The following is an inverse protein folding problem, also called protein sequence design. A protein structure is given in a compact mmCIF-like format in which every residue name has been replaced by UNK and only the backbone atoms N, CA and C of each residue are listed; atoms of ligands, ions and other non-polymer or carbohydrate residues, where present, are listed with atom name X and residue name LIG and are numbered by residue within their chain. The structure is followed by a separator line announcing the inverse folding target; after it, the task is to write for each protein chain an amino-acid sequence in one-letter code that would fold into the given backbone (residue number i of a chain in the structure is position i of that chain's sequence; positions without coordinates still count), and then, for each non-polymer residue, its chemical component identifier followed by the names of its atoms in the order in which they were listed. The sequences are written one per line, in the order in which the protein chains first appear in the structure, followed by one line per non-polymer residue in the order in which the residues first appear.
data_IF_257125448298
#
_entry.id   IF_257125448298
#
_cell.length_a   1.000
_cell.length_b   1.000
_cell.length_c   1.000
_cell.angle_alpha   90.00
_cell.angle_beta   90.00
_cell.angle_gamma   90.00
#
_symmetry.space_group_name_H-M   'P 1'
#
loop_
_entity.id
_entity.type
_entity.pdbx_description
1 polymer ?
#
# COMPACT_ATOMS: atom_id res chain seq x y z
N UNK A 1 -18.99 0.50 2.46
CA UNK A 1 -19.03 -0.94 3.30
C UNK A 1 -17.96 -1.95 2.55
N UNK A 2 -16.58 -1.91 3.71
CA UNK A 2 -15.43 -2.88 3.54
C UNK A 2 -16.32 -4.11 3.22
N UNK A 3 -16.58 -4.73 1.97
CA UNK A 3 -17.03 -5.92 1.57
C UNK A 3 -15.95 -6.36 0.46
N UNK A 4 -15.78 -8.02 0.66
CA UNK A 4 -15.12 -9.03 -0.32
C UNK A 4 -16.23 -10.09 -1.37
N UNK A 5 -15.80 -9.90 -2.97
CA UNK A 5 -16.75 -9.92 -3.66
C UNK A 5 -16.02 -10.72 -4.55
N UNK A 6 -16.56 -12.44 -4.68
CA UNK A 6 -15.60 -13.11 -5.80
C UNK A 6 -16.57 -13.27 -6.63
N UNK A 7 -15.41 -13.67 -8.35
CA UNK A 7 -16.50 -14.49 -9.62
C UNK A 7 -15.79 -15.69 -9.82
N UNK A 8 -16.61 -16.32 -10.48
CA UNK A 8 -16.23 -17.79 -10.52
C UNK A 8 -16.02 -17.85 -12.34
N UNK A 9 -16.70 -17.32 -12.60
CA UNK A 9 -17.58 -17.22 -14.25
C UNK A 9 -16.76 -16.04 -14.95
N UNK A 10 -15.45 -15.39 -14.14
CA UNK A 10 -15.04 -14.40 -15.40
C UNK A 10 -15.58 -13.10 -14.89
N UNK A 11 -16.54 -13.06 -13.88
CA UNK A 11 -16.73 -11.26 -13.93
C UNK A 11 -18.45 -11.17 -14.25
N UNK A 12 -19.14 -12.48 -14.65
CA UNK A 12 -20.48 -12.61 -15.09
C UNK A 12 -21.81 -12.53 -14.19
N UNK A 13 -20.99 -12.83 -12.85
CA UNK A 13 -21.50 -13.26 -11.32
C UNK A 13 -20.41 -12.80 -10.21
N UNK A 14 -21.23 -12.23 -9.29
CA UNK A 14 -20.38 -11.70 -8.34
C UNK A 14 -21.11 -12.56 -7.16
N UNK A 15 -20.46 -12.98 -5.88
CA UNK A 15 -20.74 -13.52 -4.64
C UNK A 15 -20.11 -13.22 -3.81
N UNK A 16 -21.01 -12.32 -2.33
CA UNK A 16 -20.30 -11.80 -1.05
C UNK A 16 -19.62 -12.91 -0.26
N UNK A 17 -18.29 -12.82 -0.10
CA UNK A 17 -17.70 -13.69 0.54
C UNK A 17 -18.43 -13.77 2.39
N UNK A 18 -19.09 -14.91 2.63
CA UNK A 18 -19.82 -14.81 3.91
C UNK A 18 -18.40 -14.95 4.95
N UNK A 19 -17.49 -15.24 4.90
CA UNK A 19 -16.79 -15.78 5.86
C UNK A 19 -16.29 -14.61 6.25
N UNK A 20 -15.72 -13.34 5.28
CA UNK A 20 -15.19 -12.28 5.78
C UNK A 20 -16.38 -11.88 6.33
N UNK A 21 -17.32 -11.03 5.71
CA UNK A 21 -18.94 -10.89 6.13
C UNK A 21 -19.65 -11.02 7.47
N UNK A 22 -19.38 -12.20 7.97
CA UNK A 22 -19.99 -12.46 9.14
C UNK A 22 -18.65 -12.62 10.04
N UNK A 23 -17.94 -12.27 9.95
CA UNK A 23 -16.51 -12.20 10.71
C UNK A 23 -16.81 -11.70 11.87
N UNK A 24 -16.88 -12.19 13.28
CA UNK A 24 -16.62 -11.53 14.69
C UNK A 24 -16.25 -10.32 14.93
N UNK A 25 -15.53 -10.05 14.19
CA UNK A 25 -14.41 -8.40 14.48
C UNK A 25 -15.11 -7.42 13.68
N UNK A 26 -15.81 -7.83 12.50
CA UNK A 26 -16.37 -7.02 11.55
C UNK A 26 -17.36 -6.02 12.12
N UNK A 27 -18.41 -6.08 12.96
CA UNK A 27 -19.48 -5.33 13.64
C UNK A 27 -18.63 -4.32 14.54
N UNK A 28 -16.99 -4.41 15.21
CA UNK A 28 -16.43 -3.38 15.69
C UNK A 28 -15.51 -2.43 14.82
N UNK A 29 -15.77 -2.78 13.44
CA UNK A 29 -14.75 -2.06 12.57
C UNK A 29 -15.12 -0.71 12.54
N UNK A 30 -14.51 0.53 13.29
CA UNK A 30 -14.89 1.53 13.28
C UNK A 30 -14.82 2.63 12.05
N UNK A 31 -15.11 3.25 11.10
CA UNK A 31 -14.50 4.20 9.91
C UNK A 31 -13.94 4.80 10.16
N UNK A 32 -12.77 5.40 9.67
CA UNK A 32 -11.43 6.16 9.70
C UNK A 32 -12.21 7.52 9.08
N UNK A 33 -11.72 8.66 8.66
CA UNK A 33 -12.13 10.29 7.92
C UNK A 33 -11.98 9.86 6.87
N UNK A 34 -11.37 8.36 6.17
CA UNK A 34 -11.67 7.44 4.25
C UNK A 34 -12.96 7.10 4.58
N UNK A 35 -13.40 6.36 5.65
CA UNK A 35 -14.67 5.56 5.89
C UNK A 35 -13.94 3.73 5.90
N UNK A 36 -14.63 2.98 6.04
CA UNK A 36 -13.96 1.47 5.72
C UNK A 36 -14.32 1.09 4.47
N UNK A 37 -12.76 0.76 4.07
CA UNK A 37 -12.21 0.62 2.75
C UNK A 37 -11.56 -0.88 2.53
N UNK A 38 -12.01 -1.80 1.84
CA UNK A 38 -10.84 -2.47 1.29
C UNK A 38 -10.04 -2.49 0.22
N UNK A 39 -9.21 -2.51 0.37
CA UNK A 39 -8.46 -1.75 -0.54
C UNK A 39 -7.27 -2.62 -1.45
N UNK A 40 -6.57 -3.84 -0.68
CA UNK A 40 -5.49 -4.53 -0.97
C UNK A 40 -6.09 -5.92 -0.64
N UNK A 41 -5.73 -6.54 -1.83
CA UNK A 41 -6.36 -8.22 -1.91
C UNK A 41 -4.60 -8.65 -2.40
N UNK A 42 -4.21 -9.44 -1.88
CA UNK A 42 -2.86 -10.17 -2.05
C UNK A 42 -2.90 -11.95 -2.11
N UNK A 43 -3.51 -12.47 -3.52
CA UNK A 43 -3.35 -13.48 -3.44
C UNK A 43 -1.87 -14.46 -3.13
N UNK A 44 -2.14 -15.83 -2.90
CA UNK A 44 -0.85 -16.64 -3.09
C UNK A 44 -0.69 -17.44 -4.58
N UNK A 45 0.13 -17.34 -5.53
CA UNK A 45 -0.16 -17.97 -6.66
C UNK A 45 0.35 -19.55 -6.63
N UNK A 46 1.35 -19.96 -4.96
CA UNK A 46 1.67 -21.12 -4.48
C UNK A 46 0.59 -22.00 -3.92
N UNK A 47 -0.28 -20.99 -3.23
CA UNK A 47 -1.61 -21.31 -2.11
C UNK A 47 -2.84 -20.71 -2.53
N UNK A 48 -3.36 -21.08 -3.80
CA UNK A 48 -4.91 -20.14 -4.56
C UNK A 48 -5.62 -19.85 -3.17
N UNK A 49 -6.05 -20.98 -1.89
CA UNK A 49 -6.56 -20.82 -1.31
C UNK A 49 -6.24 -19.59 0.50
N UNK A 50 -4.94 -19.46 -0.12
CA UNK A 50 -4.51 -18.55 0.56
C UNK A 50 -4.78 -16.98 0.25
N UNK A 51 -5.62 -16.07 0.70
CA UNK A 51 -5.51 -14.99 0.62
C UNK A 51 -5.44 -14.06 1.58
N UNK A 52 -4.45 -12.56 1.57
CA UNK A 52 -4.35 -11.52 2.80
C UNK A 52 -5.18 -10.05 2.31
N UNK A 53 -5.99 -9.53 3.08
CA UNK A 53 -6.46 -8.42 2.61
C UNK A 53 -6.42 -7.56 3.70
N UNK A 54 -6.20 -6.19 3.05
CA UNK A 54 -6.22 -5.17 4.13
C UNK A 54 -7.37 -4.01 3.67
N UNK A 55 -7.87 -3.49 5.19
CA UNK A 55 -9.01 -3.03 5.51
C UNK A 55 -8.46 -1.76 6.34
N UNK A 56 -9.21 -0.58 5.81
CA UNK A 56 -8.63 0.86 6.75
C UNK A 56 -9.52 0.46 8.43
N UNK A 57 -8.87 0.81 9.31
CA UNK A 57 -9.74 0.96 10.33
C UNK A 57 -10.08 -0.59 10.72
N UNK A 58 -9.58 -1.52 10.00
CA UNK A 58 -10.20 -2.92 9.80
C UNK A 58 -8.91 -3.70 10.58
N UNK A 59 -7.91 -3.44 9.70
CA UNK A 59 -6.76 -4.02 9.69
C UNK A 59 -6.47 -5.14 8.74
N UNK A 60 -5.30 -6.46 9.05
CA UNK A 60 -5.03 -7.12 7.84
C UNK A 60 -5.99 -8.50 8.64
N UNK A 61 -6.47 -9.05 7.56
CA UNK A 61 -7.20 -10.39 7.74
C UNK A 61 -6.44 -11.65 6.36
N UNK A 62 -6.54 -12.74 6.74
CA UNK A 62 -6.05 -13.66 6.44
C UNK A 62 -6.37 -15.04 6.31
N UNK A 63 -7.28 -15.57 5.19
CA UNK A 63 -7.84 -16.75 5.12
C UNK A 63 -6.51 -18.07 4.44
N UNK A 64 -7.14 -18.75 4.47
CA UNK A 64 -5.86 -20.44 3.99
C UNK A 64 -7.05 -21.27 3.39
N UNK A 65 -8.30 -21.18 3.35
CA UNK A 65 -9.33 -22.08 2.80
C UNK A 65 -10.46 -21.70 2.03
N UNK A 66 -9.47 -20.35 0.93
CA UNK A 66 -10.56 -20.35 0.09
C UNK A 66 -11.93 -19.20 0.25
N UNK A 67 -11.26 -18.72 1.75
CA UNK A 67 -12.08 -17.65 2.24
C UNK A 67 -13.37 -17.71 3.26
N UNK A 68 -13.61 -19.48 3.77
CA UNK A 68 -14.33 -19.30 4.27
C UNK A 68 -14.45 -19.41 5.57
N UNK A 69 -13.40 -19.53 6.05
CA UNK A 69 -12.70 -18.33 7.17
C UNK A 69 -11.68 -17.67 7.43
N UNK A 70 -11.52 -16.54 8.51
CA UNK A 70 -10.68 -15.33 8.33
C UNK A 70 -10.24 -15.30 9.78
N UNK A 71 -8.80 -14.88 9.65
CA UNK A 71 -8.16 -15.03 11.07
C UNK A 71 -7.19 -13.32 10.45
N UNK A 72 -7.24 -12.23 12.02
CA UNK A 72 -6.89 -11.30 12.29
C UNK A 72 -5.16 -11.70 12.15
N UNK A 73 -4.44 -10.76 11.38
CA UNK A 73 -2.65 -10.68 11.03
C UNK A 73 -2.41 -9.45 11.19
N UNK A 74 -1.97 -8.59 12.87
CA UNK A 74 -1.67 -7.40 13.04
C UNK A 74 -0.72 -7.59 13.96
N UNK A 75 -0.53 -8.97 14.48
CA UNK A 75 0.59 -8.76 15.49
C UNK A 75 1.87 -7.66 15.43
N UNK A 76 2.67 -7.07 15.70
CA UNK A 76 3.78 -6.20 16.07
C UNK A 76 3.19 -4.79 15.30
N UNK A 77 1.95 -4.48 14.64
CA UNK A 77 1.63 -3.48 14.35
C UNK A 77 0.83 -2.18 15.38
N UNK A 78 1.81 -0.96 15.31
CA UNK A 78 0.74 -0.26 16.50
C UNK A 78 -0.04 0.82 16.01
N UNK A 79 -1.06 0.98 16.81
CA UNK A 79 -1.98 2.23 16.24
C UNK A 79 -2.27 2.84 17.59
N UNK A 80 -1.53 3.93 17.25
CA UNK A 80 -1.44 4.98 18.36
C UNK A 80 -2.51 5.90 18.53
N UNK A 81 -3.67 5.52 17.94
CA UNK A 81 -4.82 6.38 18.17
C UNK A 81 -5.75 5.53 18.88
N UNK A 82 -5.47 4.19 19.26
CA UNK A 82 -6.25 3.50 20.21
C UNK A 82 -5.90 3.01 21.44
N UNK A 83 -6.51 2.82 22.35
CA UNK A 83 -6.45 3.22 24.04
C UNK A 83 -5.64 1.80 24.08
N UNK A 84 -5.85 0.99 23.38
CA UNK A 84 -4.32 -0.51 23.33
C UNK A 84 -3.70 -0.20 22.10
N UNK A 85 -2.29 -0.21 22.54
CA UNK A 85 -1.52 0.08 21.10
C UNK A 85 -1.14 -0.92 19.99
N UNK A 86 -1.59 -2.19 20.48
CA UNK A 86 -1.25 -3.00 19.82
C UNK A 86 -2.52 -4.33 19.49
N UNK A 87 -3.41 -3.79 19.12
CA UNK A 87 -4.71 -4.33 19.26
C UNK A 87 -4.97 -5.57 18.13
N UNK A 88 -5.56 -6.29 18.59
CA UNK A 88 -5.67 -7.48 17.33
C UNK A 88 -6.55 -7.06 15.94
N UNK A 89 -7.11 -5.96 16.35
CA UNK A 89 -7.60 -5.62 15.09
C UNK A 89 -8.22 -4.32 15.19
N UNK A 90 -8.26 -3.50 14.27
CA UNK A 90 -8.55 -1.50 14.22
C UNK A 90 -7.51 -1.08 13.78
N UNK A 91 -6.89 -2.03 12.96
CA UNK A 91 -5.50 -1.10 12.46
C UNK A 91 -6.23 -0.17 11.43
N UNK A 92 -5.09 1.07 11.26
CA UNK A 92 -5.77 1.65 9.90
C UNK A 92 -4.22 1.46 8.92
N UNK A 93 -4.65 0.32 8.22
CA UNK A 93 -3.67 -0.28 6.60
C UNK A 93 -4.10 0.75 6.23
N UNK A 94 -3.06 1.24 5.06
CA UNK A 94 -3.46 2.22 4.05
C UNK A 94 -2.54 1.49 2.87
N UNK A 95 -1.56 0.80 2.51
CA UNK A 95 -1.64 -0.26 1.63
C UNK A 95 -0.65 -1.82 1.93
N UNK A 96 -0.80 -2.45 1.30
CA UNK A 96 0.04 -3.46 1.18
C UNK A 96 0.61 -3.90 -0.37
N UNK A 97 1.82 -4.34 0.01
CA UNK A 97 2.57 -5.01 -1.41
C UNK A 97 3.61 -5.93 -1.24
N UNK A 98 3.59 -6.69 -2.13
CA UNK A 98 4.41 -8.15 -2.26
C UNK A 98 4.80 -8.76 -3.45
N UNK A 99 6.13 -8.88 -3.44
CA UNK A 99 6.82 -9.90 -4.68
C UNK A 99 6.41 -10.90 -4.85
N UNK A 100 5.71 -11.39 -5.93
CA UNK A 100 5.20 -12.94 -6.38
C UNK A 100 6.64 -13.69 -5.93
N UNK A 101 7.83 -13.71 -6.22
CA UNK A 101 8.66 -14.75 -6.04
C UNK A 101 8.83 -14.93 -4.29
N UNK A 102 8.49 -13.99 -3.24
CA UNK A 102 8.72 -13.87 -2.00
C UNK A 102 7.38 -13.93 -1.69
N UNK A 103 6.64 -15.01 -1.67
CA UNK A 103 5.13 -14.74 -0.78
C UNK A 103 5.00 -14.28 0.93
N UNK A 104 5.95 -14.50 1.26
CA UNK A 104 6.13 -14.54 2.82
C UNK A 104 7.00 -13.40 3.14
N UNK A 105 7.35 -12.24 2.30
CA UNK A 105 7.72 -11.03 2.40
C UNK A 105 6.44 -9.95 1.77
N UNK A 106 5.94 -9.45 2.83
CA UNK A 106 4.62 -8.10 2.64
C UNK A 106 5.48 -7.24 3.57
N UNK A 107 5.24 -5.70 2.77
CA UNK A 107 5.66 -4.59 3.17
C UNK A 107 4.21 -3.74 3.04
N UNK A 108 4.04 -3.30 4.38
CA UNK A 108 2.54 -2.62 4.74
C UNK A 108 3.40 -0.90 5.21
N UNK A 109 2.50 -0.07 4.49
CA UNK A 109 2.11 1.19 4.89
C UNK A 109 0.86 1.39 6.05
N UNK A 110 1.37 1.69 7.56
CA UNK A 110 0.33 2.04 8.34
C UNK A 110 0.10 3.20 8.43
N UNK A 111 -1.27 4.01 8.58
CA UNK A 111 -1.24 5.27 9.36
C UNK A 111 -0.20 6.13 10.31
N UNK A 112 0.50 4.90 10.88
CA UNK A 112 1.44 4.87 11.92
C UNK A 112 2.75 3.92 11.44
N UNK A 113 3.45 4.26 10.69
CA UNK A 113 4.81 3.35 10.54
C UNK A 113 4.76 2.84 9.10
N UNK A 114 5.58 2.14 8.57
CA UNK A 114 6.25 0.96 7.52
C UNK A 114 6.39 0.44 8.21
N UNK A 115 5.74 -1.02 7.77
CA UNK A 115 5.99 -2.76 8.28
C UNK A 115 6.56 -3.46 7.32
N UNK A 116 7.19 -4.61 7.77
CA UNK A 116 7.72 -5.89 6.91
C UNK A 116 7.23 -6.71 7.99
N UNK A 117 6.60 -7.81 7.18
CA UNK A 117 6.79 -9.03 7.46
C UNK A 117 7.35 -9.99 6.38
N UNK A 118 8.15 -11.30 6.99
CA UNK A 118 8.78 -12.11 6.45
C UNK A 118 8.45 -13.49 6.67
N UNK A 119 7.10 -13.75 7.31
CA UNK A 119 6.12 -14.76 7.89
C UNK A 119 5.00 -15.01 7.10
N UNK A 120 4.36 -14.05 6.03
CA UNK A 120 3.45 -14.07 5.47
C UNK A 120 2.70 -13.35 6.02
N UNK A 121 2.61 -12.43 7.06
CA UNK A 121 1.90 -11.15 7.42
C UNK A 121 1.48 -11.83 9.29
N UNK A 122 1.92 -13.06 9.57
CA UNK A 122 1.75 -13.49 10.91
C UNK A 122 2.41 -12.94 11.92
N UNK A 123 3.27 -12.22 11.63
CA UNK A 123 4.23 -11.22 12.42
C UNK A 123 4.91 -9.91 11.81
N UNK A 124 4.65 -8.78 12.77
CA UNK A 124 5.13 -7.03 11.58
C UNK A 124 6.59 -6.76 12.74
N UNK A 125 6.77 -6.31 11.67
CA UNK A 125 7.88 -5.62 12.29
C UNK A 125 8.14 -4.00 11.69
N UNK A 126 8.14 -2.95 12.42
CA UNK A 126 8.22 -1.22 12.29
C UNK A 126 9.54 -1.34 11.22
N UNK A 127 9.26 -0.71 10.17
CA UNK A 127 10.97 -0.15 9.47
C UNK A 127 10.55 1.05 8.60
N UNK A 128 10.13 1.99 9.51
CA UNK A 128 10.42 3.68 9.03
C UNK A 128 11.43 4.64 9.54
N UNK A 129 12.33 3.29 10.00
CA UNK A 129 14.15 4.26 9.95
C UNK A 129 14.60 5.07 8.45
N UNK A 130 14.52 6.46 8.63
CA UNK A 130 15.33 6.91 7.66
C UNK A 130 14.33 7.59 6.45
N UNK A 131 12.59 7.83 6.74
CA UNK A 131 11.81 8.67 6.34
C UNK A 131 11.72 9.72 6.78
N UNK A 132 11.01 10.97 6.16
CA UNK A 132 10.94 12.23 6.61
C UNK A 132 9.64 12.07 7.42
N UNK A 133 8.48 11.26 7.27
CA UNK A 133 7.26 11.09 8.00
C UNK A 133 7.06 9.28 7.65
N UNK A 134 6.40 8.67 9.03
CA UNK A 134 6.07 7.81 8.42
C UNK A 134 4.58 7.12 8.01
N UNK A 135 4.00 8.83 8.09
CA UNK A 135 2.88 8.55 7.11
C UNK A 135 2.48 8.65 5.73
N UNK A 136 1.46 8.01 4.94
CA UNK A 136 1.80 8.16 3.48
C UNK A 136 0.60 6.90 2.73
N UNK A 137 0.33 7.13 1.77
CA UNK A 137 -0.93 6.17 1.65
C UNK A 137 -0.17 4.98 0.51
N UNK A 138 0.51 5.34 -0.81
CA UNK A 138 0.82 4.61 -2.02
C UNK A 138 1.95 3.65 -1.31
N UNK A 139 2.13 2.55 -1.96
CA UNK A 139 3.37 1.30 -2.25
C UNK A 139 3.26 0.89 -3.10
N UNK A 140 4.38 0.55 -3.26
CA UNK A 140 4.73 -0.82 -4.19
C UNK A 140 6.30 -1.26 -4.31
N UNK A 141 6.13 -2.67 -4.93
CA UNK A 141 7.49 -3.27 -4.51
C UNK A 141 7.91 -3.57 -6.42
N UNK A 142 9.54 -3.69 -6.38
CA UNK A 142 10.18 -3.55 -7.60
C UNK A 142 9.34 -4.93 -8.23
N UNK A 143 9.33 -4.96 -9.93
CA UNK A 143 9.15 -6.40 -10.44
C UNK A 143 9.73 -7.09 -10.58
N UNK A 144 11.33 -7.05 -9.89
CA UNK A 144 12.29 -7.88 -10.56
C UNK A 144 13.32 -8.39 -9.05
N UNK A 145 12.95 -7.43 -7.71
CA UNK A 145 13.64 -7.31 -6.42
C UNK A 145 12.57 -7.44 -6.16
N UNK A 146 12.24 -8.40 -4.88
CA UNK A 146 11.22 -8.49 -3.53
C UNK A 146 12.04 -7.84 -2.90
N UNK A 147 13.41 -7.33 -2.78
CA UNK A 147 13.86 -6.41 -1.25
C UNK A 147 13.74 -4.89 -1.82
N UNK A 148 13.34 -4.75 -2.97
CA UNK A 148 12.88 -3.18 -3.29
C UNK A 148 11.40 -2.67 -3.22
N UNK A 149 11.30 -1.47 -2.79
CA UNK A 149 10.01 -1.20 -2.52
C UNK A 149 10.19 0.65 -2.67
N UNK A 150 8.70 1.36 -3.09
CA UNK A 150 8.87 2.66 -3.42
C UNK A 150 7.69 2.74 -2.06
N UNK A 151 7.68 4.41 -1.21
CA UNK A 151 6.39 5.05 -0.98
C UNK A 151 6.77 6.21 -0.88
N UNK A 152 5.93 7.33 -1.15
CA UNK A 152 5.68 8.83 -0.85
C UNK A 152 5.12 8.97 0.39
N UNK A 153 5.71 9.44 1.34
CA UNK A 153 5.36 9.83 2.54
C UNK A 153 5.39 11.47 2.81
N UNK A 154 3.76 11.53 3.04
CA UNK A 154 3.38 13.00 3.57
C UNK A 154 3.41 13.47 4.88
N UNK A 155 3.04 14.62 5.16
CA UNK A 155 3.19 14.93 6.76
C UNK A 155 2.52 14.54 7.70
N UNK A 156 1.42 14.22 7.59
CA UNK A 156 0.42 13.55 8.98
C UNK A 156 -0.91 13.57 7.97
N UNK A 157 -1.91 13.05 8.43
CA UNK A 157 -3.35 12.85 8.20
C UNK A 157 -4.26 13.92 8.23
N UNK A 158 -3.99 15.23 8.60
CA UNK A 158 -4.22 16.31 9.12
C UNK A 158 -3.63 16.97 7.82
N UNK A 159 -2.20 16.89 7.42
CA UNK A 159 -1.88 17.58 6.17
C UNK A 159 -1.20 16.64 5.28
N UNK A 160 -1.89 16.55 4.23
CA UNK A 160 -1.68 15.21 3.61
C UNK A 160 -0.96 16.17 2.23
N UNK A 161 0.74 16.64 2.47
CA UNK A 161 0.96 17.10 2.02
C UNK A 161 2.66 16.48 1.91
N UNK A 162 3.78 16.47 1.21
CA UNK A 162 4.87 16.39 1.41
C UNK A 162 5.50 17.17 2.69
N UNK A 163 6.49 16.01 3.15
CA UNK A 163 7.07 17.11 4.26
C UNK A 163 7.96 17.93 3.97
N UNK A 164 7.58 19.11 4.45
CA UNK A 164 8.67 20.54 4.44
C UNK A 164 8.28 20.98 2.74
N UNK A 165 7.27 20.34 1.95
CA UNK A 165 7.10 20.74 0.82
C UNK A 165 7.88 20.74 -0.40
N UNK A 166 8.24 19.35 0.04
CA UNK A 166 9.41 18.43 -1.05
C UNK A 166 8.85 17.46 -1.64
N UNK A 167 8.31 17.28 -2.27
CA UNK A 167 8.29 15.98 -3.16
C UNK A 167 9.10 15.06 -3.14
N UNK A 168 9.02 13.82 -2.45
CA UNK A 168 9.93 13.08 -2.38
C UNK A 168 9.50 11.74 -2.45
N UNK A 169 9.82 10.65 -3.52
CA UNK A 169 9.97 8.99 -3.64
C UNK A 169 10.39 8.78 -2.49
N UNK A 170 10.76 7.54 -2.12
CA UNK A 170 11.52 6.85 -1.09
C UNK A 170 11.85 5.52 -1.50
N UNK A 171 12.75 4.79 -1.92
CA UNK A 171 13.10 3.41 -2.39
C UNK A 171 13.87 2.97 -1.35
N UNK A 172 13.79 1.77 -1.43
CA UNK A 172 14.66 0.65 -0.37
C UNK A 172 15.15 0.00 -1.40
N UNK A 173 16.34 -0.76 -0.91
CA UNK A 173 16.87 -1.92 -1.86
C UNK A 173 17.07 -3.13 -0.85
N UNK A 174 17.17 -3.00 0.61
CA UNK A 174 17.22 -3.93 1.27
C UNK A 174 16.40 -4.46 2.25
N UNK A 175 14.90 -4.26 1.75
CA UNK A 175 14.12 -5.04 2.50
C UNK A 175 13.51 -3.79 3.56
N UNK A 176 13.31 -2.59 3.35
CA UNK A 176 13.26 -1.52 4.33
C UNK A 176 14.02 -1.87 5.66
N UNK A 177 15.58 -1.97 5.45
CA UNK A 177 16.45 -1.34 5.96
C UNK A 177 17.33 -0.39 6.54
N UNK A 178 16.85 0.10 4.91
CA UNK A 178 17.32 1.37 5.09
C UNK A 178 15.95 2.40 3.80
N UNK A 179 16.26 3.48 3.72
CA UNK A 179 15.00 4.35 2.72
C UNK A 179 16.22 5.35 2.27
N UNK A 180 16.04 5.50 1.02
CA UNK A 180 16.78 6.74 -0.16
C UNK A 180 15.43 7.53 -0.42
N UNK A 181 15.96 8.73 -0.26
CA UNK A 181 15.48 9.64 -1.32
C UNK A 181 15.62 9.73 -3.34
N UNK A 182 14.82 10.17 -3.38
CA UNK A 182 14.56 9.81 -4.85
C UNK A 182 13.92 11.29 -5.31
N UNK A 183 15.16 12.43 -5.23
CA UNK A 183 13.96 13.70 -5.67
C UNK A 183 14.56 14.52 -6.69
N UNK A 184 15.28 14.00 -7.85
CA UNK A 184 15.76 14.80 -8.92
C UNK A 184 15.05 14.88 -10.09
N UNK A 185 14.47 15.77 -10.29
CA UNK A 185 13.27 16.22 -10.99
C UNK A 185 11.98 16.20 -10.58
N UNK A 186 11.69 16.24 -9.24
CA UNK A 186 10.36 16.59 -8.62
C UNK A 186 10.30 17.83 -7.88
N UNK A 187 9.54 18.75 -7.75
CA UNK A 187 9.07 19.70 -7.20
C UNK A 187 9.93 19.88 -5.67
N UNK A 188 11.04 20.72 -5.31
CA UNK A 188 11.22 20.70 -3.76
C UNK A 188 11.18 21.80 -3.25
N UNK A 189 10.06 22.40 -3.17
CA UNK A 189 9.80 23.66 -2.73
C UNK A 189 8.13 24.13 -3.38
N UNK A 190 7.65 24.49 -2.36
CA UNK A 190 5.69 25.01 -2.10
C UNK A 190 5.34 23.81 -2.90
N UNK A 191 5.37 22.68 -2.61
CA UNK A 191 5.10 21.24 -3.06
C UNK A 191 3.89 20.89 -2.00
N UNK A 192 2.11 21.22 -2.01
CA UNK A 192 1.63 20.72 -1.17
C UNK A 192 0.30 19.25 -2.05
N UNK A 193 1.11 18.80 -3.23
CA UNK A 193 0.34 17.58 -3.99
C UNK A 193 0.31 16.56 -3.02
N UNK A 194 -1.22 15.54 -2.91
CA UNK A 194 -1.04 14.30 -2.42
C UNK A 194 -0.67 13.58 -3.54
N UNK A 195 -0.40 12.05 -3.19
CA UNK A 195 -0.29 11.15 -3.53
C UNK A 195 -0.88 9.91 -3.27
N UNK A 196 -2.21 9.42 -4.04
CA UNK A 196 -3.02 8.65 -3.23
C UNK A 196 -2.56 6.95 -3.24
N UNK A 197 -3.28 6.23 -2.70
CA UNK A 197 -2.67 5.24 -2.00
C UNK A 197 -2.78 3.80 -3.70
N UNK A 198 -3.51 4.06 -4.94
CA UNK A 198 -3.38 3.61 -5.87
C UNK A 198 -2.65 4.53 -6.96
N UNK A 199 -1.89 5.42 -7.01
CA UNK A 199 -1.51 6.08 -7.69
C UNK A 199 0.19 6.24 -7.44
N UNK A 200 0.49 5.32 -7.33
CA UNK A 200 1.64 4.76 -7.90
C UNK A 200 2.50 3.06 -8.23
N UNK A 201 2.67 3.25 -9.51
CA UNK A 201 2.71 2.23 -10.42
C UNK A 201 4.53 1.95 -10.52
N UNK A 202 4.66 0.37 -11.07
CA UNK A 202 6.21 0.03 -11.65
C UNK A 202 5.45 -0.70 -12.97
N UNK A 203 5.93 -0.20 -14.04
CA UNK A 203 6.32 -1.17 -15.45
C UNK A 203 6.99 -2.52 -14.88
N UNK A 204 7.55 -3.36 -15.80
CA UNK A 204 8.17 -4.65 -15.83
C UNK A 204 9.20 -4.49 -16.61
N UNK A 205 9.74 -3.14 -17.38
CA UNK A 205 10.95 -2.95 -18.24
C UNK A 205 12.44 -3.27 -17.41
N UNK A 206 13.26 -3.59 -17.74
CA UNK A 206 14.61 -3.53 -16.72
C UNK A 206 15.58 -2.64 -17.72
N UNK A 207 15.90 -1.39 -16.98
CA UNK A 207 15.47 -1.01 -15.88
C UNK A 207 14.03 -0.52 -15.70
N UNK A 208 13.55 -0.73 -14.28
CA UNK A 208 12.07 -1.08 -14.19
C UNK A 208 11.24 0.81 -14.08
N UNK A 209 10.53 1.06 -15.41
CA UNK A 209 9.56 2.66 -14.70
C UNK A 209 9.34 2.82 -13.60
N UNK A 210 9.17 3.85 -13.58
CA UNK A 210 8.17 4.33 -11.82
C UNK A 210 7.29 5.41 -11.95
N UNK A 211 6.04 5.38 -11.92
CA UNK A 211 5.16 6.22 -12.04
C UNK A 211 3.98 6.86 -10.83
N UNK A 212 4.30 7.66 -10.50
CA UNK A 212 3.02 8.22 -9.87
C UNK A 212 2.01 9.78 -10.53
N UNK A 213 0.77 9.57 -9.64
CA UNK A 213 0.25 10.77 -10.21
C UNK A 213 -0.06 11.55 -8.81
N UNK A 214 -0.58 12.72 -9.01
CA UNK A 214 -1.09 13.41 -7.72
C UNK A 214 -2.45 13.66 -7.67
N UNK A 215 -3.00 14.83 -7.02
CA UNK A 215 -4.58 15.24 -6.39
C UNK A 215 -4.50 16.34 -7.61
N UNK A 216 -3.44 16.87 -7.88
CA UNK A 216 -3.50 18.63 -8.38
C UNK A 216 -3.62 17.75 -10.22
N UNK A 217 -3.20 17.06 -10.38
CA UNK A 217 -3.43 16.87 -11.73
C UNK A 217 -1.99 16.48 -12.23
N UNK A 218 -1.10 16.58 -11.68
CA UNK A 218 0.34 15.67 -12.29
C UNK A 218 0.21 14.56 -12.37
N UNK A 219 1.23 14.00 -13.31
CA UNK A 219 1.73 12.55 -13.85
C UNK A 219 3.35 12.47 -13.63
N UNK A 220 3.92 12.13 -13.28
CA UNK A 220 5.33 12.15 -13.11
C UNK A 220 5.08 10.59 -13.66
N UNK A 221 6.57 10.48 -14.26
CA UNK A 221 7.22 9.45 -14.57
C UNK A 221 9.36 9.51 -14.69
N UNK A 222 9.46 7.59 -14.24
CA UNK A 222 10.85 8.03 -14.23
C UNK A 222 11.24 6.44 -14.96
N UNK A 223 11.98 6.40 -15.97
CA UNK A 223 12.97 5.47 -16.53
C UNK A 223 13.99 4.41 -16.06
N UNK A 224 14.43 4.83 -14.66
CA UNK A 224 15.84 4.55 -14.28
C UNK A 224 15.39 4.26 -12.48
N UNK A 225 14.72 3.87 -12.82
CA UNK A 225 14.31 3.06 -11.04
C UNK A 225 14.18 4.14 -9.87
N UNK A 226 13.42 5.67 -10.94
CA UNK A 226 13.32 6.79 -9.42
C UNK A 226 14.81 7.61 -9.62
N UNK A 227 15.67 7.41 -10.05
CA UNK A 227 16.95 7.87 -9.76
C UNK A 227 16.62 9.58 -10.39
N UNK A 228 15.84 9.65 -11.74
CA UNK A 228 15.38 10.78 -12.36
C UNK A 228 14.02 10.59 -12.50
N UNK A 229 13.36 12.08 -12.50
CA UNK A 229 11.78 11.97 -12.75
C UNK A 229 11.70 13.42 -13.64
N UNK A 230 10.63 13.19 -14.46
CA UNK A 230 9.70 14.06 -15.25
C UNK A 230 7.86 13.91 -15.00
N UNK A 231 8.08 15.21 -15.73
CA UNK A 231 6.15 15.63 -15.42
C UNK A 231 6.09 15.17 -16.78
N UNK A 232 5.56 13.98 -17.33
CA UNK A 232 4.77 13.15 -18.57
C UNK A 232 3.67 14.00 -18.80
N UNK A 233 2.60 14.61 -17.75
CA UNK A 233 1.17 15.02 -17.93
C UNK A 233 0.76 15.97 -16.63
N UNK A 234 0.60 17.08 -17.28
CA UNK A 234 -0.19 18.10 -15.87
C UNK A 234 -1.30 18.51 -16.32
N UNK A 235 -2.20 19.72 -15.50
CA UNK A 235 -3.68 19.37 -15.77
C UNK A 235 -4.91 18.73 -15.76
N UNK A 236 -4.31 17.29 -15.05
CA UNK A 236 -5.56 15.84 -15.37
C UNK A 236 -6.55 16.41 -14.34
N UNK A 237 -7.71 15.72 -14.32
CA UNK A 237 -8.09 15.58 -12.86
C UNK A 237 -7.40 14.98 -11.91
N UNK A 238 -7.30 14.82 -10.64
CA UNK A 238 -7.50 14.07 -9.59
C UNK A 238 -6.76 13.05 -9.99
N UNK A 239 -5.54 12.71 -9.61
CA UNK A 239 -5.22 11.26 -10.09
C UNK A 239 -5.38 10.33 -9.12
N UNK A 240 -5.91 9.15 -9.30
CA UNK A 240 -6.22 8.64 -8.42
C UNK A 240 -5.70 7.26 -8.20
N UNK A 241 -5.56 6.67 -9.33
CA UNK A 241 -4.82 5.58 -9.83
C UNK A 241 -4.31 5.47 -10.74
N UNK A 242 -2.78 4.23 -10.87
CA UNK A 242 -2.12 5.36 -12.23
C UNK A 242 -1.99 3.18 -12.32
N UNK A 243 -1.94 2.75 -13.61
CA UNK A 243 -1.18 1.73 -13.84
C UNK A 243 -0.47 1.60 -14.66
N UNK A 244 0.63 0.67 -14.94
CA UNK A 244 1.55 0.77 -16.16
C UNK A 244 1.35 -0.65 -17.23
N UNK A 245 1.54 -0.59 -18.16
CA UNK A 245 1.25 -1.69 -18.81
C UNK A 245 1.95 -1.53 -20.40
N UNK A 246 2.50 -2.38 -20.95
CA UNK A 246 3.82 -2.47 -21.99
C UNK A 246 1.84 -3.06 -22.92
N UNK A 247 1.61 -1.76 -24.24
CA UNK A 247 1.09 -2.11 -25.18
C UNK A 247 1.59 -3.11 -26.61
N UNK A 248 1.42 -3.80 -26.79
CA UNK A 248 1.74 -5.08 -27.97
C UNK A 248 1.41 -4.19 -29.25
#
# INVERSE_FOLDING_TARGET
PSALFESRDGGETWTLNEGLWNHPHRPKWMPGGGGLCLHTILTNPARPDRLTIATSTGGVYRTDDGGKSWQARNHGIQAYFLKEKAPEFGQCVHKMARHPSRPDRVFLQHHFGLYRSDDGGDSWRETSKGVPSDFGFPMAVHPHDPDTAYIVPLLADEFRCPPDGKLSVYRTRDGARSWKPLTRGLPQTDCYDTVLRDALALDREDPAGVYFGTRDGWLYGSRNEGETWSAIAENLPPVTCVRAVKVQ
#
